data_IF_658618829540
#
_entry.id   IF_658618829540
#
_cell.length_a   1.000
_cell.length_b   1.000
_cell.length_c   1.000
_cell.angle_alpha   90.00
_cell.angle_beta   90.00
_cell.angle_gamma   90.00
#
_symmetry.space_group_name_H-M   'P 1'
#
loop_
_entity.id
_entity.type
_entity.pdbx_description
1 polymer ?
#
# COMPACT_ATOMS: atom_id res chain seq x y z
N UNK A 1 31.51 -14.14 -41.31
CA UNK A 1 31.23 -12.82 -42.10
C UNK A 1 30.66 -11.84 -41.17
N UNK A 2 31.51 -11.33 -40.06
CA UNK A 2 31.11 -10.59 -38.68
C UNK A 2 30.89 -9.23 -39.33
N UNK A 3 30.10 -8.46 -39.18
CA UNK A 3 30.07 -7.10 -39.45
C UNK A 3 29.54 -5.91 -38.25
N UNK A 4 30.58 -5.42 -37.43
CA UNK A 4 30.43 -4.44 -36.43
C UNK A 4 30.04 -3.42 -36.98
N UNK A 5 28.91 -2.79 -36.59
CA UNK A 5 28.55 -1.36 -37.00
C UNK A 5 28.73 -0.49 -35.18
N UNK A 6 30.04 0.10 -35.28
CA UNK A 6 30.54 1.18 -34.82
C UNK A 6 29.55 2.31 -34.66
N UNK A 7 28.44 2.79 -33.16
CA UNK A 7 27.83 4.26 -33.69
C UNK A 7 28.77 5.13 -33.21
N UNK A 8 29.01 5.94 -33.65
CA UNK A 8 29.97 7.55 -33.21
C UNK A 8 29.29 8.42 -32.60
N UNK A 9 29.35 8.99 -31.22
CA UNK A 9 28.78 9.88 -30.67
C UNK A 9 29.54 10.68 -31.17
N UNK A 10 28.51 12.04 -31.56
CA UNK A 10 29.37 13.35 -31.43
C UNK A 10 28.48 14.15 -30.53
N UNK A 11 29.13 14.90 -29.53
CA UNK A 11 29.10 15.85 -28.78
C UNK A 11 28.77 16.93 -29.33
N UNK A 12 28.85 18.04 -27.58
CA UNK A 12 28.14 18.59 -27.43
C UNK A 12 28.40 20.08 -27.78
N UNK A 13 27.06 20.61 -27.62
CA UNK A 13 27.38 22.60 -28.00
C UNK A 13 26.97 23.42 -26.92
N UNK A 14 28.26 23.99 -26.20
CA UNK A 14 28.10 24.41 -24.63
C UNK A 14 27.03 25.89 -25.39
N UNK A 15 26.12 26.87 -24.84
CA UNK A 15 25.74 28.37 -25.50
C UNK A 15 25.67 28.58 -23.85
N UNK A 16 26.48 29.25 -23.16
CA UNK A 16 26.45 30.26 -22.31
C UNK A 16 25.42 31.16 -22.81
N UNK A 17 24.68 31.69 -22.40
CA UNK A 17 24.17 33.09 -22.31
C UNK A 17 23.92 33.75 -20.70
N UNK A 18 24.16 34.66 -20.52
CA UNK A 18 24.51 35.40 -19.20
C UNK A 18 23.72 36.97 -19.33
N UNK A 19 22.91 37.11 -18.77
CA UNK A 19 22.15 38.32 -18.71
C UNK A 19 21.36 38.05 -17.82
N UNK A 20 20.98 38.52 -16.31
CA UNK A 20 21.20 39.74 -15.86
C UNK A 20 19.68 40.42 -15.45
N UNK A 21 18.79 40.30 -14.56
CA UNK A 21 18.12 41.47 -14.31
C UNK A 21 17.45 40.60 -12.30
N UNK A 22 18.19 41.73 -11.44
CA UNK A 22 17.82 41.98 -9.98
C UNK A 22 16.23 42.40 -9.91
N UNK A 23 15.62 41.74 -9.47
CA UNK A 23 13.79 42.06 -8.87
C UNK A 23 14.18 41.46 -7.50
N UNK A 24 14.20 42.64 -6.13
CA UNK A 24 14.09 42.65 -5.27
C UNK A 24 12.40 42.86 -5.13
N UNK A 25 11.91 41.61 -4.66
CA UNK A 25 10.31 41.86 -4.31
C UNK A 25 10.55 41.10 -3.07
N UNK A 26 10.57 42.04 -2.62
CA UNK A 26 9.47 41.70 -1.09
C UNK A 26 8.15 41.22 -0.35
N UNK A 27 8.38 40.42 -0.40
CA UNK A 27 6.56 39.59 -0.01
C UNK A 27 6.47 38.57 1.43
N UNK A 28 5.78 39.32 2.17
CA UNK A 28 6.19 38.84 3.51
C UNK A 28 5.89 37.24 3.48
N UNK A 29 6.49 36.59 3.90
CA UNK A 29 6.32 35.24 4.39
C UNK A 29 5.01 35.05 5.32
N UNK A 30 4.05 34.89 4.77
CA UNK A 30 3.56 34.29 5.68
C UNK A 30 3.54 32.98 5.86
N UNK A 31 3.66 32.14 7.10
CA UNK A 31 4.09 30.95 7.42
C UNK A 31 2.88 30.43 7.09
N UNK A 32 2.75 29.20 5.84
CA UNK A 32 1.71 28.40 6.02
C UNK A 32 1.88 27.20 6.81
N UNK A 33 1.47 27.16 8.09
CA UNK A 33 1.54 26.14 8.51
C UNK A 33 0.90 24.55 7.50
N UNK A 34 1.71 24.30 6.44
CA UNK A 34 1.80 23.24 6.32
C UNK A 34 1.45 22.30 7.31
N UNK A 35 0.03 21.84 7.48
CA UNK A 35 -0.47 20.69 8.78
C UNK A 35 -0.25 19.33 7.41
N UNK A 36 1.34 19.04 7.91
CA UNK A 36 1.50 18.00 7.18
C UNK A 36 0.14 16.59 8.33
N UNK A 37 -0.96 16.40 7.53
CA UNK A 37 -1.58 15.34 8.35
C UNK A 37 -0.99 13.92 7.74
N UNK A 38 -0.02 13.79 8.69
CA UNK A 38 0.60 12.35 8.59
C UNK A 38 -0.70 11.64 8.36
N UNK A 39 -1.26 10.99 7.74
CA UNK A 39 -1.88 9.77 7.49
C UNK A 39 -1.29 9.05 8.55
N UNK A 40 -1.27 8.76 9.73
CA UNK A 40 -1.06 7.80 10.94
C UNK A 40 -2.11 6.77 9.92
N UNK A 41 -2.04 5.85 9.15
CA UNK A 41 -2.57 4.28 9.14
C UNK A 41 -3.72 4.27 9.38
N UNK A 42 -4.80 4.68 9.02
CA UNK A 42 -5.91 4.63 9.76
C UNK A 42 -6.79 3.71 10.37
N UNK A 43 -6.64 3.09 11.20
CA UNK A 43 -7.23 2.06 12.25
C UNK A 43 -8.79 2.45 11.78
N UNK A 44 -9.31 1.92 10.59
CA UNK A 44 -10.41 2.10 10.05
C UNK A 44 -11.66 2.38 11.24
N UNK A 45 -12.12 3.58 10.97
CA UNK A 45 -13.02 4.09 11.78
C UNK A 45 -13.97 3.13 12.19
N UNK A 46 -13.91 2.99 13.43
CA UNK A 46 -15.19 2.18 13.86
C UNK A 46 -16.34 2.21 13.51
N UNK A 47 -16.79 3.83 13.35
CA UNK A 47 -18.01 4.90 12.78
C UNK A 47 -18.51 4.22 12.41
N UNK A 48 -17.90 3.57 10.81
CA UNK A 48 -18.15 3.15 9.82
C UNK A 48 -18.65 1.69 9.94
N UNK A 49 -18.82 0.81 10.80
CA UNK A 49 -19.04 -0.25 11.18
C UNK A 49 -18.10 -1.51 10.05
N UNK A 50 -16.70 -1.32 10.05
CA UNK A 50 -16.09 -1.66 8.90
C UNK A 50 -14.63 -2.23 10.09
N UNK A 51 -14.96 -3.45 10.52
CA UNK A 51 -13.49 -3.60 11.25
C UNK A 51 -12.21 -4.89 9.94
N UNK A 52 -11.07 -4.81 10.25
CA UNK A 52 -10.33 -5.48 9.29
C UNK A 52 -8.80 -5.70 9.54
N UNK A 53 -8.63 -6.60 9.25
CA UNK A 53 -6.83 -7.11 9.93
C UNK A 53 -6.16 -7.93 9.24
N UNK A 54 -5.16 -8.54 9.41
CA UNK A 54 -4.72 -9.77 8.74
C UNK A 54 -3.93 -10.48 10.01
N UNK A 55 -4.60 -11.91 10.69
CA UNK A 55 -4.27 -13.10 11.05
C UNK A 55 -3.26 -13.40 10.67
N UNK A 56 -2.27 -13.67 11.70
CA UNK A 56 -0.78 -14.54 11.40
C UNK A 56 -0.95 -15.84 12.40
N UNK A 57 -0.45 -16.89 11.29
CA UNK A 57 -0.01 -18.23 12.25
C UNK A 57 1.25 -18.70 11.52
N UNK A 58 2.19 -18.96 12.42
CA UNK A 58 3.67 -19.51 12.54
C UNK A 58 3.69 -21.30 13.06
N UNK A 59 3.96 -21.85 12.10
CA UNK A 59 4.48 -23.16 11.98
C UNK A 59 5.07 -24.06 11.47
N UNK A 60 6.15 -25.02 11.49
CA UNK A 60 7.26 -25.70 11.38
C UNK A 60 8.09 -24.49 10.24
N UNK A 61 8.54 -23.24 10.60
CA UNK A 61 9.25 -22.67 9.31
C UNK A 61 8.02 -22.00 8.83
N UNK A 62 6.77 -22.38 8.64
CA UNK A 62 6.19 -21.42 7.52
C UNK A 62 5.27 -20.38 8.23
N UNK A 63 4.79 -19.10 7.84
CA UNK A 63 3.84 -18.70 8.24
C UNK A 63 3.09 -18.11 7.18
N UNK A 64 1.25 -18.17 7.87
CA UNK A 64 0.63 -17.98 7.75
C UNK A 64 -0.15 -16.68 7.72
N UNK A 65 -0.59 -15.74 6.36
CA UNK A 65 -1.25 -14.49 6.67
C UNK A 65 -2.33 -15.28 5.79
N UNK A 66 -3.89 -14.22 7.38
CA UNK A 66 -5.60 -14.56 6.89
C UNK A 66 -6.11 -13.44 6.72
N UNK A 67 -5.91 -12.52 5.57
CA UNK A 67 -6.89 -11.13 5.64
C UNK A 67 -8.13 -11.81 6.14
N UNK A 68 -8.96 -10.86 6.97
CA UNK A 68 -10.28 -11.03 7.66
C UNK A 68 -11.09 -9.25 7.46
N UNK A 69 -12.02 -9.34 7.58
CA UNK A 69 -13.09 -8.22 7.91
C UNK A 69 -14.25 -8.44 8.42
N UNK A 70 -14.84 -7.69 8.92
CA UNK A 70 -16.18 -7.75 9.53
C UNK A 70 -16.97 -6.58 8.95
N UNK A 71 -18.15 -6.45 8.63
CA UNK A 71 -19.16 -5.65 7.83
C UNK A 71 -20.49 -6.17 8.26
N UNK A 72 -21.12 -4.72 8.54
CA UNK A 72 -22.52 -4.68 8.54
C UNK A 72 -23.02 -5.69 7.94
N UNK A 73 -24.16 -5.96 8.28
CA UNK A 73 -25.31 -7.21 7.96
C UNK A 73 -25.89 -6.82 6.58
N UNK A 74 -25.22 -7.19 5.32
CA UNK A 74 -26.10 -6.85 3.92
C UNK A 74 -25.12 -5.68 3.34
N UNK A 75 -24.26 -5.66 4.06
CA UNK A 75 -23.17 -4.28 3.40
C UNK A 75 -22.23 -5.44 2.39
N UNK A 76 -22.82 -4.97 1.26
CA UNK A 76 -21.36 -5.44 -0.07
C UNK A 76 -19.69 -4.64 0.09
N UNK A 77 -18.81 -5.11 -0.09
CA UNK A 77 -17.92 -4.86 -0.01
C UNK A 77 -16.52 -5.30 -1.26
N UNK A 78 -15.86 -4.59 -1.49
CA UNK A 78 -14.21 -5.47 -1.52
C UNK A 78 -13.16 -5.45 -1.68
N UNK A 79 -11.73 -6.53 -1.90
CA UNK A 79 -11.31 -6.24 -1.11
C UNK A 79 -9.56 -6.69 -2.00
N UNK A 80 -8.60 -5.89 -1.26
CA UNK A 80 -7.08 -6.10 -2.35
C UNK A 80 -6.03 -6.22 -0.95
N UNK A 81 -5.58 -7.99 -0.93
CA UNK A 81 -4.72 -8.05 -0.24
C UNK A 81 -3.49 -8.37 -0.64
N UNK A 82 -2.50 -7.88 -0.65
CA UNK A 82 -0.77 -7.67 -1.14
C UNK A 82 0.66 -8.38 0.13
N UNK A 83 0.89 -9.08 -0.50
CA UNK A 83 1.95 -9.64 0.21
C UNK A 83 3.56 -9.91 -0.16
N UNK A 84 4.39 -9.35 -0.07
CA UNK A 84 5.81 -8.95 -0.30
C UNK A 84 6.85 -9.30 0.61
N UNK A 85 8.07 -9.81 0.23
CA UNK A 85 9.29 -9.98 1.02
C UNK A 85 9.67 -11.40 0.44
N UNK A 86 11.08 -12.02 0.82
CA UNK A 86 11.24 -13.45 0.85
C UNK A 86 11.48 -13.74 -0.55
N UNK A 87 11.44 -12.50 -1.92
CA UNK A 87 11.40 -13.13 -2.98
C UNK A 87 9.92 -13.60 -3.74
N UNK A 88 9.32 -13.37 -2.56
CA UNK A 88 7.89 -14.04 -3.01
C UNK A 88 7.14 -12.61 -3.02
N UNK A 89 6.04 -12.32 -4.09
CA UNK A 89 5.11 -11.23 -4.54
C UNK A 89 3.31 -12.08 -4.15
N UNK A 90 2.69 -12.09 -3.69
CA UNK A 90 1.04 -12.11 -3.88
C UNK A 90 0.39 -11.16 -3.71
N UNK A 91 -0.38 -11.11 -4.20
CA UNK A 91 -1.74 -10.04 -4.65
C UNK A 91 -3.00 -10.96 -4.56
N UNK A 92 -4.16 -10.44 -3.98
CA UNK A 92 -5.10 -10.96 -3.86
C UNK A 92 -6.21 -10.35 -3.77
N UNK A 93 -7.53 -10.49 -4.40
CA UNK A 93 -8.43 -9.21 -4.60
C UNK A 93 -9.85 -9.85 -5.02
N UNK A 94 -10.78 -9.32 -4.47
CA UNK A 94 -12.67 -10.10 -4.92
C UNK A 94 -13.21 -9.47 -4.36
N UNK A 95 -14.68 -9.75 -4.48
CA UNK A 95 -16.39 -8.86 -3.54
C UNK A 95 -16.18 -9.76 -2.78
N UNK A 96 -16.63 -9.26 -1.48
CA UNK A 96 -17.56 -9.56 -0.38
C UNK A 96 -18.58 -9.17 -0.20
N UNK A 97 -19.37 -10.77 -0.20
CA UNK A 97 -20.86 -10.59 -0.35
C UNK A 97 -21.41 -10.55 0.42
N UNK A 98 -22.38 -9.67 1.12
CA UNK A 98 -23.11 -9.44 1.90
C UNK A 98 -23.51 -10.45 3.06
N UNK A 99 -22.90 -11.19 3.91
CA UNK A 99 -23.59 -12.27 5.11
C UNK A 99 -24.92 -11.68 5.97
N UNK A 100 -24.96 -12.54 7.27
CA UNK A 100 -25.63 -12.35 8.17
C UNK A 100 -24.84 -11.20 9.01
N UNK A 101 -23.64 -10.79 8.70
CA UNK A 101 -22.88 -10.14 9.88
C UNK A 101 -21.78 -11.20 10.20
N UNK A 102 -21.21 -10.71 10.72
CA UNK A 102 -19.75 -11.16 11.36
C UNK A 102 -18.31 -11.48 10.95
N UNK A 103 -17.23 -12.23 11.57
CA UNK A 103 -15.78 -11.92 10.52
C UNK A 103 -15.81 -13.16 8.87
N UNK A 104 -15.67 -12.51 7.86
CA UNK A 104 -15.20 -13.19 6.82
C UNK A 104 -13.94 -13.57 6.38
N UNK A 105 -13.38 -14.43 6.47
CA UNK A 105 -11.75 -14.83 5.78
C UNK A 105 -12.17 -14.13 4.27
N UNK A 106 -11.00 -13.30 3.76
CA UNK A 106 -10.65 -13.21 2.75
C UNK A 106 -9.64 -13.49 1.83
N UNK A 107 -9.00 -14.94 2.82
CA UNK A 107 -8.14 -15.66 1.25
C UNK A 107 -6.99 -15.75 2.54
N UNK A 108 -5.81 -16.95 2.08
CA UNK A 108 -4.84 -17.51 2.65
C UNK A 108 -3.39 -17.59 1.95
N UNK A 109 -2.92 -17.06 2.75
CA UNK A 109 -1.15 -17.20 1.97
C UNK A 109 -0.17 -17.70 2.84
N UNK A 110 0.40 -18.57 2.45
CA UNK A 110 1.23 -19.33 3.53
C UNK A 110 2.76 -19.38 2.66
N UNK A 111 3.56 -18.73 3.27
CA UNK A 111 5.08 -18.21 2.86
C UNK A 111 6.37 -19.25 4.04
N UNK A 112 7.32 -19.56 3.32
CA UNK A 112 8.35 -19.67 4.16
C UNK A 112 9.15 -18.79 5.20
N UNK A 113 9.71 -18.62 6.13
CA UNK A 113 10.37 -17.78 7.13
C UNK A 113 9.40 -16.94 7.95
N UNK A 114 10.39 -16.10 8.95
CA UNK A 114 9.70 -15.24 9.78
C UNK A 114 8.38 -14.62 9.44
N UNK A 115 7.26 -14.02 9.85
CA UNK A 115 6.29 -12.93 9.29
C UNK A 115 7.14 -12.02 9.44
N UNK A 116 8.15 -11.76 10.24
CA UNK A 116 8.70 -10.46 10.22
C UNK A 116 9.82 -10.06 8.60
N UNK A 117 9.77 -11.13 7.94
CA UNK A 117 10.26 -11.03 6.66
C UNK A 117 9.35 -10.56 5.36
N UNK A 118 8.42 -10.21 5.39
CA UNK A 118 6.80 -9.78 5.14
C UNK A 118 6.79 -8.96 4.77
N UNK A 119 5.66 -7.94 4.30
CA UNK A 119 5.51 -6.43 4.19
C UNK A 119 3.90 -7.00 3.62
N UNK A 120 2.49 -7.01 4.53
CA UNK A 120 1.36 -7.48 4.45
C UNK A 120 0.68 -6.28 4.13
N UNK A 121 -0.42 -5.98 3.43
CA UNK A 121 -1.39 -4.61 3.15
C UNK A 121 -2.61 -4.80 2.66
N UNK A 122 -3.54 -4.97 3.25
CA UNK A 122 -5.29 -5.07 3.30
C UNK A 122 -5.92 -3.84 3.02
N UNK A 123 -6.41 -3.76 2.11
CA UNK A 123 -7.58 -2.72 1.99
C UNK A 123 -8.75 -3.57 1.48
N UNK A 124 -10.00 -2.55 2.13
CA UNK A 124 -11.13 -2.64 1.91
C UNK A 124 -11.81 -1.59 1.39
N UNK A 125 -12.97 -1.25 0.64
CA UNK A 125 -13.61 -0.64 0.15
C UNK A 125 -15.48 -1.26 -0.03
N UNK A 126 -15.63 -0.18 0.74
CA UNK A 126 -17.30 -0.42 1.09
C UNK A 126 -17.80 0.44 0.68
N UNK A 127 -18.93 0.33 -0.21
CA UNK A 127 -19.83 1.80 -1.09
C UNK A 127 -18.57 3.01 -1.74
N UNK A 128 -17.95 1.97 -2.10
CA UNK A 128 -16.84 3.04 -2.69
C UNK A 128 -16.11 3.87 -1.73
N UNK A 129 -16.01 4.31 -0.19
CA UNK A 129 -14.93 4.20 0.50
C UNK A 129 -13.74 3.30 0.63
N UNK A 130 -12.90 3.69 0.66
CA UNK A 130 -11.61 3.19 1.02
C UNK A 130 -11.00 2.80 2.44
N UNK A 131 -10.71 1.41 2.79
CA UNK A 131 -9.80 1.68 4.14
C UNK A 131 -8.69 0.70 4.14
N UNK A 132 -8.04 1.50 4.73
CA UNK A 132 -6.38 0.41 4.94
C UNK A 132 -6.52 -0.42 6.42
N UNK A 133 -6.52 -1.17 6.62
CA UNK A 133 -6.27 -2.73 7.20
C UNK A 133 -5.22 -2.51 8.15
N UNK A 134 -5.08 -2.10 9.32
CA UNK A 134 -3.63 -2.58 10.25
C UNK A 134 -2.94 -3.95 9.52
N UNK A 135 -1.72 -3.48 9.07
CA UNK A 135 -1.07 -5.05 8.94
C UNK A 135 -0.38 -5.25 9.68
N UNK A 136 -0.85 -5.31 11.16
CA UNK A 136 -0.27 -5.68 11.99
C UNK A 136 -0.32 -7.18 12.10
N UNK A 137 0.63 -8.33 12.00
CA UNK A 137 0.16 -9.59 12.97
C UNK A 137 -0.16 -9.65 14.02
N UNK A 138 -1.59 -9.81 14.20
CA UNK A 138 -2.46 -10.72 15.30
C UNK A 138 -1.81 -11.50 15.71
N UNK A 139 -0.98 -11.96 16.45
CA UNK A 139 -0.21 -13.57 16.59
C UNK A 139 -1.40 -14.31 17.35
N UNK A 140 -1.98 -15.43 16.79
CA UNK A 140 -3.18 -16.26 17.32
C UNK A 140 -2.59 -17.59 17.92
#
# INVERSE_FOLDING_TARGET
>A
MTRRQSRKTDGPTLRLIAAGALIVASACAAPILATETTAAGGIGDPAAGVECGIATASHFGLVTFRPWVRLAPGQPGSFSFALSGGGTQIDQGGSIDPGPGGQTLLGEATVTGPASGYAAELTVTVEGTRFACPGTPDAI
#
